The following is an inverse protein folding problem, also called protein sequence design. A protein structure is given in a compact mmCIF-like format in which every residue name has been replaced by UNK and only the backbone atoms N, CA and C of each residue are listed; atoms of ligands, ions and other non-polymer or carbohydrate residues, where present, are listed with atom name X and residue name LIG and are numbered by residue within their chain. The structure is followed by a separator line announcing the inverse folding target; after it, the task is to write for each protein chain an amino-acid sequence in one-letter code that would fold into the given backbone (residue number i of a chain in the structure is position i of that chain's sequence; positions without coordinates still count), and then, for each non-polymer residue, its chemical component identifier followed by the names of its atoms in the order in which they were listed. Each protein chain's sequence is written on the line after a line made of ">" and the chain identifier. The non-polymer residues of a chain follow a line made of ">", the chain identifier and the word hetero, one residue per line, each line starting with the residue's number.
data_IF_934554455108
#
_entry.id   IF_934554455108
#
_cell.length_a   1.000
_cell.length_b   1.000
_cell.length_c   1.000
_cell.angle_alpha   90.00
_cell.angle_beta   90.00
_cell.angle_gamma   90.00
#
_symmetry.space_group_name_H-M   'P 1'
#
loop_
_entity.id
_entity.type
_entity.pdbx_description
1 polymer ?
#
# COMPACT_ATOMS: atom_id res chain seq x y z
N UNK A 1 -16.65 7.77 -12.55
CA UNK A 1 -15.52 7.19 -11.97
C UNK A 1 -15.41 7.21 -10.86
N UNK A 2 -14.48 5.86 -10.15
CA UNK A 2 -14.29 5.24 -9.14
C UNK A 2 -12.84 5.49 -8.03
N UNK A 3 -12.59 6.04 -7.76
CA UNK A 3 -10.92 6.41 -7.73
C UNK A 3 -11.09 5.81 -5.95
N UNK A 4 -9.59 5.16 -6.16
CA UNK A 4 -8.73 4.36 -4.69
C UNK A 4 -7.38 5.12 -4.71
N UNK A 5 -7.91 5.91 -3.10
CA UNK A 5 -6.45 5.86 -2.72
C UNK A 5 -5.77 5.09 -1.82
N UNK A 6 -4.44 4.93 -2.60
CA UNK A 6 -3.73 3.68 -2.21
C UNK A 6 -2.36 4.68 -1.00
N UNK A 7 -2.45 3.72 -0.19
CA UNK A 7 -1.52 4.31 1.34
C UNK A 7 -0.60 3.30 1.50
N UNK A 8 0.68 3.64 1.77
CA UNK A 8 1.75 2.57 1.85
C UNK A 8 2.36 2.88 3.32
N UNK A 9 2.46 1.97 4.36
CA UNK A 9 3.58 2.18 5.74
C UNK A 9 3.97 1.39 6.15
N UNK A 10 5.42 1.81 6.80
CA UNK A 10 6.67 1.51 6.89
C UNK A 10 6.86 0.60 6.00
N UNK A 11 8.35 0.19 6.58
CA UNK A 11 9.21 -0.03 5.54
C UNK A 11 8.92 -1.43 4.53
N UNK A 12 8.15 -2.71 5.00
CA UNK A 12 7.46 -2.96 4.29
C UNK A 12 6.34 -2.97 3.45
N UNK A 13 5.37 -1.81 3.56
CA UNK A 13 4.61 -1.26 2.93
C UNK A 13 4.79 -0.48 1.77
N UNK A 14 5.71 0.02 2.34
CA UNK A 14 6.78 0.85 1.00
C UNK A 14 7.47 0.28 -0.19
N UNK A 15 7.94 -1.10 0.45
CA UNK A 15 8.82 -1.86 -0.65
C UNK A 15 8.11 -2.50 -1.27
N UNK A 16 6.98 -2.90 -0.98
CA UNK A 16 5.76 -3.55 -1.45
C UNK A 16 5.09 -3.03 -2.22
N UNK A 17 4.56 -1.63 -1.97
CA UNK A 17 3.15 -0.53 -2.99
C UNK A 17 4.91 0.16 -3.68
N UNK A 18 6.08 -0.23 -3.33
CA UNK A 18 6.71 0.55 -4.73
C UNK A 18 6.84 -0.15 -6.05
N UNK A 19 6.81 -1.99 -5.61
CA UNK A 19 6.89 -3.18 -6.52
C UNK A 19 5.71 -2.93 -7.40
N UNK A 20 4.39 -2.89 -6.64
CA UNK A 20 3.04 -3.04 -7.03
C UNK A 20 2.74 -1.49 -8.09
N UNK A 21 3.29 -0.26 -7.62
CA UNK A 21 3.42 0.59 -8.57
C UNK A 21 3.98 0.20 -9.75
N UNK A 22 5.09 -0.45 -9.65
CA UNK A 22 6.23 -0.91 -10.97
C UNK A 22 5.53 -1.35 -11.77
N UNK A 23 4.83 -2.65 -11.56
CA UNK A 23 3.72 -3.68 -12.05
C UNK A 23 2.80 -3.06 -12.89
N UNK A 24 1.97 -1.92 -12.12
CA UNK A 24 1.01 -1.32 -12.69
C UNK A 24 0.68 -0.30 -13.46
N UNK A 25 2.42 0.52 -13.22
CA UNK A 25 2.64 1.25 -14.35
C UNK A 25 3.05 0.33 -15.99
N UNK A 26 3.89 -0.93 -15.65
CA UNK A 26 3.74 -0.85 -17.05
C UNK A 26 2.65 -1.97 -17.30
N UNK A 27 1.87 -2.63 -16.33
CA UNK A 27 0.19 -3.04 -16.69
C UNK A 27 -0.60 -1.97 -17.44
N UNK A 28 -0.52 -0.41 -17.52
CA UNK A 28 -1.34 0.89 -17.78
C UNK A 28 0.02 0.86 -18.61
N UNK A 29 1.08 0.89 -19.49
CA UNK A 29 2.02 1.51 -20.16
C UNK A 29 2.29 2.46 -20.06
N UNK A 30 2.74 3.27 -19.01
CA UNK A 30 3.41 4.34 -17.75
C UNK A 30 4.03 4.12 -17.80
N UNK A 31 5.01 4.96 -19.00
CA UNK A 31 7.02 5.05 -17.97
C UNK A 31 6.91 5.71 -16.80
N UNK A 32 8.54 5.70 -16.70
CA UNK A 32 8.74 6.33 -14.99
C UNK A 32 8.40 7.82 -15.29
N UNK A 33 8.52 8.36 -16.04
CA UNK A 33 8.06 10.02 -16.36
C UNK A 33 6.43 10.14 -16.18
N UNK A 34 5.62 9.32 -16.03
CA UNK A 34 4.29 9.55 -16.22
C UNK A 34 3.85 9.65 -17.09
N UNK A 35 4.56 9.59 -18.85
CA UNK A 35 4.10 9.84 -19.82
C UNK A 35 3.67 8.03 -20.14
N UNK A 36 2.33 8.45 -20.93
CA UNK A 36 1.73 7.31 -21.42
C UNK A 36 2.30 6.72 -23.13
N UNK A 37 3.20 5.53 -23.02
CA UNK A 37 3.41 4.61 -23.84
C UNK A 37 2.68 3.74 -24.20
N UNK A 38 1.61 3.36 -23.91
CA UNK A 38 1.06 1.80 -24.10
C UNK A 38 0.39 1.88 -25.76
N UNK A 39 0.15 0.35 -26.37
CA UNK A 39 -0.61 0.50 -27.21
C UNK A 39 -1.97 -0.07 -27.23
N UNK A 40 -2.61 0.47 -26.51
CA UNK A 40 -3.97 -0.73 -25.99
C UNK A 40 -4.74 0.52 -25.08
N UNK A 41 -6.17 0.99 -26.15
CA UNK A 41 -7.04 2.25 -25.40
C UNK A 41 -7.27 1.18 -24.39
N UNK A 42 -8.02 -0.18 -24.35
CA UNK A 42 -7.87 -0.28 -22.85
C UNK A 42 -7.46 0.01 -21.24
N UNK A 43 -6.11 0.07 -21.66
CA UNK A 43 -5.00 0.73 -20.31
C UNK A 43 -5.62 2.03 -20.19
N UNK A 44 -6.19 2.61 -20.96
CA UNK A 44 -6.48 4.13 -20.65
C UNK A 44 -8.12 4.58 -20.50
N UNK A 45 -8.73 3.62 -20.57
CA UNK A 45 -10.36 3.55 -19.91
C UNK A 45 -10.68 3.39 -18.66
N UNK A 46 -9.74 3.20 -17.50
CA UNK A 46 -9.60 3.04 -16.49
C UNK A 46 -8.53 3.48 -15.21
N UNK A 47 -7.81 3.94 -16.43
CA UNK A 47 -6.48 4.77 -15.44
C UNK A 47 -6.63 5.53 -14.53
N UNK A 48 -7.39 6.85 -14.68
CA UNK A 48 -7.90 7.59 -13.42
C UNK A 48 -8.07 6.57 -12.25
N UNK A 49 -8.86 5.66 -12.06
CA UNK A 49 -8.52 4.53 -10.71
C UNK A 49 -7.34 4.92 -9.60
N UNK A 50 -6.46 4.51 -10.36
CA UNK A 50 -5.33 4.81 -9.29
C UNK A 50 -4.42 5.58 -9.70
N UNK A 51 -4.87 6.80 -10.86
CA UNK A 51 -3.56 7.74 -11.07
C UNK A 51 -4.47 8.95 -11.57
N UNK A 52 -4.04 10.24 -11.12
CA UNK A 52 -4.29 11.46 -11.16
C UNK A 52 -3.39 11.56 -12.73
N UNK A 53 -4.62 12.55 -13.76
CA UNK A 53 -4.24 13.03 -14.81
C UNK A 53 -3.98 14.53 -14.40
N UNK A 54 -2.18 14.86 -14.40
CA UNK A 54 -1.92 16.11 -14.45
C UNK A 54 -1.84 16.84 -15.60
N UNK A 55 -1.10 17.94 -15.53
CA UNK A 55 -1.12 18.68 -16.22
C UNK A 55 -0.33 18.23 -17.76
N UNK A 56 -0.33 17.66 -18.76
CA UNK A 56 0.97 17.73 -20.18
C UNK A 56 0.96 16.76 -20.45
N UNK A 57 -0.07 15.71 -19.68
CA UNK A 57 -0.83 14.25 -20.03
C UNK A 57 -0.12 13.33 -18.99
N UNK A 58 0.28 13.47 -17.51
CA UNK A 58 1.21 13.22 -17.11
C UNK A 58 0.32 12.53 -15.62
N UNK A 59 0.40 11.34 -15.93
CA UNK A 59 -0.14 10.23 -14.80
C UNK A 59 0.82 9.96 -13.86
N UNK A 60 -0.31 10.35 -12.83
CA UNK A 60 0.63 10.54 -11.03
C UNK A 60 -0.22 9.58 -10.40
N UNK A 61 0.60 8.43 -9.42
CA UNK A 61 -0.68 7.63 -8.57
C UNK A 61 -0.75 8.51 -7.31
N UNK A 62 -2.24 8.09 -7.06
CA UNK A 62 -2.78 8.21 -6.07
C UNK A 62 -2.54 7.64 -5.15
N UNK A 63 -0.75 8.02 -4.62
CA UNK A 63 -0.61 6.99 -3.36
C UNK A 63 -0.21 8.30 -2.15
N UNK A 64 0.15 7.55 -1.51
CA UNK A 64 0.11 8.45 0.29
C UNK A 64 1.52 7.33 0.73
N UNK A 65 3.22 7.77 0.70
CA UNK A 65 3.71 7.12 1.69
C UNK A 65 3.85 7.34 3.02
N UNK A 66 3.71 6.78 4.10
CA UNK A 66 4.52 6.84 5.51
C UNK A 66 5.36 6.08 5.73
N UNK A 67 6.01 6.61 6.77
CA UNK A 67 7.23 6.14 7.63
C UNK A 67 7.30 7.14 8.61
N UNK A 68 7.96 6.04 10.24
CA UNK A 68 8.33 6.88 11.13
C UNK A 68 10.04 7.39 10.37
N UNK A 69 10.75 6.81 9.73
CA UNK A 69 11.92 6.89 9.36
C UNK A 69 12.52 7.37 8.22
N UNK A 70 13.12 7.88 7.46
CA UNK A 70 13.32 8.82 6.43
C UNK A 70 13.77 7.64 5.76
N UNK A 71 14.73 6.78 6.15
CA UNK A 71 15.52 5.66 5.15
C UNK A 71 15.13 5.04 4.04
N UNK A 72 13.27 4.45 4.30
CA UNK A 72 12.91 3.96 3.67
C UNK A 72 12.23 4.82 2.02
N UNK A 73 11.97 6.10 2.45
CA UNK A 73 11.85 7.11 1.74
C UNK A 73 12.57 7.58 0.60
N UNK A 74 14.20 7.53 0.82
CA UNK A 74 15.22 7.60 0.46
C UNK A 74 15.10 6.37 -0.60
N UNK A 75 15.03 5.51 -0.35
CA UNK A 75 15.38 4.18 -1.15
C UNK A 75 14.21 4.15 -1.92
N UNK A 76 13.01 4.39 -1.75
CA UNK A 76 11.59 4.58 -3.22
C UNK A 76 12.10 5.60 -3.89
N UNK A 77 12.82 6.87 -3.54
CA UNK A 77 12.80 7.82 -4.40
C UNK A 77 13.96 7.32 -5.29
N UNK A 78 15.12 6.72 -5.28
CA UNK A 78 16.41 6.42 -5.64
C UNK A 78 15.58 5.39 -6.62
N UNK A 79 14.39 4.68 -6.28
CA UNK A 79 13.97 3.58 -7.37
C UNK A 79 13.39 4.19 -8.99
N UNK A 80 13.13 2.93 -9.40
CA UNK A 80 13.08 2.94 -10.92
C UNK A 80 11.77 4.09 -11.10
N UNK A 81 11.04 3.91 -10.56
CA UNK A 81 9.75 4.53 -10.38
C UNK A 81 9.42 5.72 -9.35
N UNK A 82 10.62 6.35 -8.87
CA UNK A 82 10.58 6.85 -7.59
C UNK A 82 10.06 8.36 -8.05
N UNK A 83 10.88 8.89 -8.96
CA UNK A 83 10.24 10.16 -9.37
C UNK A 83 8.74 10.42 -10.36
N UNK A 84 7.99 9.46 -10.25
CA UNK A 84 6.29 9.10 -10.57
C UNK A 84 5.68 9.23 -9.45
N UNK A 85 5.82 9.46 -8.02
CA UNK A 85 5.12 10.05 -6.89
C UNK A 85 5.57 11.31 -6.58
N UNK A 86 4.26 11.87 -6.40
CA UNK A 86 4.29 13.22 -5.91
C UNK A 86 5.10 13.74 -4.76
N UNK A 87 6.13 14.48 -4.58
CA UNK A 87 6.64 15.04 -3.08
C UNK A 87 5.98 14.91 -2.01
N UNK A 88 4.91 15.79 -2.38
CA UNK A 88 4.09 16.13 -1.29
C UNK A 88 3.54 15.05 -0.29
N UNK A 89 3.02 13.74 -1.17
CA UNK A 89 2.85 12.77 -0.48
C UNK A 89 3.74 11.84 0.20
N UNK A 90 4.56 12.23 0.55
CA UNK A 90 5.87 11.37 1.42
C UNK A 90 5.63 12.38 2.74
N UNK A 91 5.15 11.66 3.79
CA UNK A 91 5.70 11.97 4.81
C UNK A 91 5.99 11.29 5.84
N UNK A 92 7.27 11.92 6.42
CA UNK A 92 8.09 10.75 7.27
C UNK A 92 8.46 11.41 8.35
N UNK A 93 8.71 10.49 9.63
CA UNK A 93 9.36 11.02 10.99
C UNK A 93 10.61 11.24 10.80
N UNK A 94 11.47 11.44 12.13
CA UNK A 94 12.78 11.22 12.38
C UNK A 94 12.91 10.20 13.41
N UNK A 95 12.14 9.70 13.92
CA UNK A 95 12.20 8.24 14.93
C UNK A 95 11.92 7.40 14.43
N UNK A 96 12.19 6.35 14.52
CA UNK A 96 11.65 5.06 14.31
C UNK A 96 10.69 4.11 15.19
N UNK A 97 9.68 3.68 15.26
CA UNK A 97 8.97 2.61 15.72
C UNK A 97 9.47 1.45 16.79
N UNK A 98 10.92 0.85 15.99
CA UNK A 98 11.85 0.01 16.85
C UNK A 98 11.09 -1.46 17.17
N UNK A 99 10.59 -1.69 15.81
CA UNK A 99 9.52 -3.23 16.16
C UNK A 99 8.37 -2.87 17.08
N UNK A 100 8.19 -1.82 18.00
CA UNK A 100 6.65 -1.62 19.06
C UNK A 100 5.99 -0.76 18.36
N UNK A 101 4.96 -1.95 18.71
CA UNK A 101 3.57 -1.30 17.77
C UNK A 101 2.81 -0.11 18.53
N UNK A 102 2.80 0.25 20.44
CA UNK A 102 2.88 0.83 20.71
C UNK A 102 3.17 2.04 20.84
N UNK A 103 4.34 2.44 20.17
CA UNK A 103 5.47 3.27 19.91
C UNK A 103 4.39 3.79 18.59
N UNK A 104 4.26 3.14 17.71
CA UNK A 104 3.81 3.45 16.13
C UNK A 104 2.04 3.98 16.48
N UNK A 105 1.45 3.41 17.42
CA UNK A 105 0.63 3.54 17.76
C UNK A 105 -0.51 4.69 18.82
N UNK A 106 0.54 5.36 19.61
CA UNK A 106 0.31 6.17 21.03
C UNK A 106 1.47 7.16 20.59
N UNK A 107 2.64 6.56 20.72
CA UNK A 107 3.75 7.96 20.62
C UNK A 107 3.80 8.41 19.48
N UNK A 108 5.18 7.45 18.77
CA UNK A 108 6.02 8.68 17.50
C UNK A 108 4.84 8.75 16.48
N UNK A 109 3.91 7.57 15.92
CA UNK A 109 2.90 7.76 15.33
C UNK A 109 1.93 8.63 15.30
N UNK A 110 0.97 8.90 16.81
CA UNK A 110 0.21 9.72 16.76
C UNK A 110 0.84 11.26 16.70
N UNK A 111 2.36 11.88 16.70
CA UNK A 111 2.64 12.86 16.51
C UNK A 111 2.35 12.99 14.72
N UNK A 112 2.33 12.14 13.69
CA UNK A 112 2.82 11.80 12.79
C UNK A 112 1.13 11.97 12.29
N UNK A 113 0.40 11.23 12.20
CA UNK A 113 -0.33 10.99 12.11
C UNK A 113 -1.55 12.41 11.00
N UNK A 114 -1.39 13.06 11.78
CA UNK A 114 -1.93 14.83 11.52
C UNK A 114 -2.17 14.81 10.34
N UNK A 115 -0.66 15.08 10.26
CA UNK A 115 0.14 15.00 8.64
C UNK A 115 -0.22 14.21 7.72
N UNK A 116 -0.21 12.69 8.22
CA UNK A 116 -1.00 12.03 6.74
C UNK A 116 -2.39 12.20 6.56
N UNK A 117 -3.15 12.22 7.81
CA UNK A 117 -4.42 12.92 7.47
C UNK A 117 -4.63 14.06 6.89
N UNK A 118 -4.03 14.90 6.55
CA UNK A 118 -4.02 15.89 6.27
C UNK A 118 -3.77 16.00 4.29
N UNK A 119 -2.75 15.19 4.05
CA UNK A 119 -2.47 14.40 2.96
C UNK A 119 -3.53 13.43 1.87
N UNK A 120 -4.64 12.52 3.39
CA UNK A 120 -5.39 11.76 2.43
C UNK A 120 -6.02 12.65 2.16
N UNK A 121 -6.69 13.64 3.29
CA UNK A 121 -7.56 14.63 2.73
C UNK A 121 -7.95 15.10 1.48
N UNK A 122 -6.47 15.97 1.16
CA UNK A 122 -6.23 16.50 -0.30
C UNK A 122 -6.29 15.63 -1.23
N UNK A 123 -5.49 14.47 -1.51
CA UNK A 123 -5.86 13.27 -1.95
C UNK A 123 -7.71 13.01 -2.57
N UNK A 124 -8.30 13.34 -1.37
CA UNK A 124 -9.62 12.36 -1.07
C UNK A 124 -10.45 13.57 -1.82
N UNK A 125 -9.66 14.93 -1.76
CA UNK A 125 -10.82 15.96 -2.39
C UNK A 125 -10.52 16.24 -3.83
N UNK A 126 -9.61 15.41 -4.19
CA UNK A 126 -8.97 15.32 -5.51
C UNK A 126 -9.53 14.82 -6.68
N UNK A 127 -10.73 13.30 -5.78
CA UNK A 127 -10.92 12.33 -6.23
C UNK A 127 -12.30 13.16 -7.08
N UNK A 128 -13.44 12.30 -8.00
CA UNK A 128 -14.51 12.89 -7.72
C UNK A 128 -15.60 11.80 -7.45
N UNK A 129 -15.32 10.92 -7.13
CA UNK A 129 -16.15 9.86 -6.34
C UNK A 129 -15.29 8.68 -5.71
N UNK A 130 -14.70 9.15 -4.89
CA UNK A 130 -14.29 7.99 -4.05
C UNK A 130 -14.54 6.71 -3.66
N UNK A 131 -14.03 5.51 -4.27
CA UNK A 131 -14.88 4.18 -3.42
C UNK A 131 -13.84 4.26 -2.21
N UNK A 132 -12.80 4.12 -1.36
CA UNK A 132 -12.27 3.38 -0.75
C UNK A 132 -10.74 3.83 -0.59
N UNK A 133 -10.23 3.38 0.62
CA UNK A 133 -8.58 3.45 0.41
C UNK A 133 -8.21 2.12 0.57
N UNK A 134 -6.65 1.98 0.01
CA UNK A 134 -6.13 0.71 0.24
C UNK A 134 -5.01 0.64 1.00
N UNK A 135 -4.81 0.24 2.15
CA UNK A 135 -3.48 0.02 2.87
C UNK A 135 -2.84 -1.19 2.46
N UNK A 136 -0.91 -0.61 1.94
CA UNK A 136 -0.32 -1.96 2.09
C UNK A 136 0.79 -1.49 3.08
N UNK A 137 0.71 -2.96 4.39
CA UNK A 137 1.22 -2.77 5.49
C UNK A 137 1.68 -3.27 6.16
N UNK A 138 2.77 -4.00 6.85
CA UNK A 138 3.23 -5.10 7.94
C UNK A 138 2.22 -5.05 9.16
N UNK A 139 2.04 -6.40 9.66
CA UNK A 139 1.24 -6.54 11.10
C UNK A 139 2.86 -7.10 12.09
N UNK A 140 3.60 -7.04 11.59
CA UNK A 140 5.10 -7.59 12.44
C UNK A 140 5.83 -6.25 12.70
N UNK A 141 6.08 -5.17 12.00
CA UNK A 141 6.68 -4.00 12.61
C UNK A 141 6.04 -3.21 13.59
N UNK A 142 6.62 -2.07 13.89
CA UNK A 142 6.29 -0.93 14.78
C UNK A 142 5.12 0.11 13.49
N UNK A 143 5.96 0.36 13.07
CA UNK A 143 5.34 1.48 12.18
C UNK A 143 3.95 1.21 11.25
N UNK A 144 4.42 0.07 10.18
CA UNK A 144 3.36 0.07 9.58
C UNK A 144 2.05 -0.97 10.04
N UNK A 145 2.32 -1.58 11.47
CA UNK A 145 1.46 -2.09 12.16
C UNK A 145 0.50 -1.10 13.33
N UNK A 146 1.41 -0.46 14.16
CA UNK A 146 0.55 0.30 14.99
C UNK A 146 -0.01 1.83 14.25
N UNK A 147 1.10 2.25 13.41
CA UNK A 147 0.36 3.51 12.89
C UNK A 147 -0.44 3.65 11.41
N UNK A 148 -0.18 2.11 11.14
CA UNK A 148 -0.95 2.03 10.26
C UNK A 148 -2.41 1.37 10.66
N UNK A 149 -2.66 0.91 12.00
CA UNK A 149 -4.28 0.74 12.63
C UNK A 149 -4.51 1.90 12.88
N UNK A 150 -3.66 2.93 13.60
CA UNK A 150 -4.44 4.04 13.84
C UNK A 150 -4.77 4.66 12.92
N UNK A 151 -4.07 4.59 11.64
CA UNK A 151 -4.75 5.62 10.46
C UNK A 151 -5.53 4.71 9.88
N UNK A 152 -6.26 3.77 9.87
CA UNK A 152 -7.14 3.22 9.66
C UNK A 152 -8.47 3.35 10.48
N UNK A 153 -8.45 3.73 11.97
CA UNK A 153 -9.48 3.90 12.57
C UNK A 153 -9.92 5.79 12.81
N UNK A 154 -8.74 6.05 12.38
CA UNK A 154 -9.26 7.57 12.13
C UNK A 154 -9.40 7.77 10.68
N UNK A 155 -9.71 7.53 9.21
CA UNK A 155 -10.11 7.31 8.27
C UNK A 155 -11.36 6.73 8.61
N UNK A 156 -11.39 5.72 9.43
CA UNK A 156 -12.90 5.31 9.66
C UNK A 156 -13.77 5.94 10.16
N UNK A 157 -13.24 6.78 11.33
CA UNK A 157 -14.07 7.74 11.92
C UNK A 157 -14.44 9.23 11.23
N UNK A 158 -13.24 9.82 9.56
CA UNK A 158 -13.81 10.74 8.76
C UNK A 158 -14.63 9.98 7.49
N UNK A 159 -14.12 9.26 7.23
CA UNK A 159 -15.05 8.38 6.05
C UNK A 159 -15.85 6.92 6.43
N UNK A 160 -16.76 7.05 6.90
CA UNK A 160 -17.77 5.80 7.08
C UNK A 160 -17.95 5.16 6.63
N UNK A 161 -18.63 5.94 5.56
CA UNK A 161 -19.22 5.29 4.14
C UNK A 161 -18.42 4.86 2.73
N UNK A 162 -17.14 4.72 3.05
CA UNK A 162 -15.73 4.53 2.02
C UNK A 162 -15.39 3.26 2.83
N UNK A 163 -14.88 2.14 1.59
CA UNK A 163 -14.43 0.93 1.71
C UNK A 163 -12.92 1.24 2.10
N UNK A 164 -12.72 0.60 3.39
CA UNK A 164 -11.21 0.30 3.77
C UNK A 164 -10.73 -1.25 3.63
N UNK A 165 -9.89 -1.10 2.74
CA UNK A 165 -9.40 -2.40 2.43
C UNK A 165 -7.76 -2.43 2.17
N UNK A 166 -7.18 -3.46 3.28
CA UNK A 166 -5.85 -3.93 3.85
C UNK A 166 -5.41 -5.13 3.26
N UNK A 167 -4.11 -4.77 2.63
CA UNK A 167 -3.18 -5.58 2.42
C UNK A 167 -1.63 -5.98 3.65
N UNK A 168 -2.31 -6.77 4.46
CA UNK A 168 -1.98 -6.77 5.33
C UNK A 168 -0.60 -8.65 5.52
N UNK A 169 0.87 -7.61 5.70
CA UNK A 169 1.83 -8.79 5.49
C UNK A 169 1.65 -9.56 6.70
N UNK A 170 1.46 -10.72 7.35
CA UNK A 170 1.53 -11.86 8.17
C UNK A 170 3.10 -11.92 8.36
N UNK A 171 4.07 -11.75 9.66
CA UNK A 171 5.12 -12.49 10.33
C UNK A 171 5.36 -13.85 9.62
N UNK A 172 6.61 -14.34 9.51
CA UNK A 172 7.06 -15.72 9.46
C UNK A 172 8.45 -15.79 10.09
N UNK A 173 8.52 -16.55 10.89
CA UNK A 173 9.88 -17.04 11.62
C UNK A 173 10.99 -17.48 10.37
N UNK A 174 10.11 -17.82 9.64
CA UNK A 174 11.21 -18.22 8.00
C UNK A 174 11.78 -16.97 7.71
N UNK A 175 11.67 -15.83 7.67
CA UNK A 175 11.75 -14.68 7.36
C UNK A 175 12.17 -13.87 7.89
N UNK A 176 11.75 -13.08 9.29
CA UNK A 176 11.90 -12.02 10.01
C UNK A 176 12.37 -13.33 11.84
N UNK A 177 13.86 -12.45 11.91
CA UNK A 177 13.84 -13.24 13.54
C UNK A 177 13.29 -12.18 14.93
N UNK A 178 12.47 -11.58 14.16
CA UNK A 178 11.88 -10.33 15.24
C UNK A 178 11.41 -11.09 16.10
N UNK A 179 11.09 -11.36 17.38
CA UNK A 179 10.74 -12.30 18.53
C UNK A 179 9.27 -11.43 18.95
N UNK A 180 9.17 -10.36 18.64
CA UNK A 180 7.91 -9.18 18.84
C UNK A 180 6.71 -9.01 18.12
N UNK A 181 6.96 -9.68 16.37
CA UNK A 181 6.06 -9.68 15.93
C UNK A 181 5.61 -10.70 16.31
N UNK A 182 4.78 -11.42 17.46
CA UNK A 182 3.37 -12.18 16.90
C UNK A 182 2.38 -10.90 18.34
N UNK A 183 2.87 -10.47 19.06
CA UNK A 183 2.55 -8.78 19.47
C UNK A 183 2.01 -8.10 18.87
N UNK A 184 2.96 -7.44 17.63
CA UNK A 184 2.61 -6.57 17.32
C UNK A 184 1.05 -6.83 16.33
N UNK A 185 1.19 -8.37 15.82
CA UNK A 185 0.31 -8.66 14.58
C UNK A 185 -0.83 -8.72 15.46
N UNK A 186 -0.83 -9.21 17.13
CA UNK A 186 -2.17 -10.02 17.97
C UNK A 186 -2.81 -8.22 18.17
N UNK A 187 -2.20 -7.40 18.21
CA UNK A 187 -2.50 -6.04 18.56
C UNK A 187 -2.99 -5.20 17.07
N UNK A 188 -2.76 -5.82 16.49
CA UNK A 188 -3.22 -4.93 14.92
C UNK A 188 -4.34 -5.76 14.31
N UNK A 189 -4.69 -7.01 14.48
CA UNK A 189 -5.96 -7.58 14.13
C UNK A 189 -6.76 -7.33 14.97
N UNK A 190 -6.50 -7.24 16.33
CA UNK A 190 -7.58 -6.81 16.93
C UNK A 190 -8.16 -4.89 16.35
N UNK A 191 -7.23 -4.15 16.24
CA UNK A 191 -7.94 -3.05 15.16
C UNK A 191 -8.46 -2.98 13.84
N UNK A 192 -8.18 -3.75 13.07
CA UNK A 192 -8.35 -4.29 11.69
C UNK A 192 -9.79 -5.19 11.65
N UNK A 193 -10.00 -6.18 12.30
CA UNK A 193 -11.32 -6.97 12.79
C UNK A 193 -12.54 -5.62 12.80
N UNK A 194 -12.25 -4.50 13.29
CA UNK A 194 -13.55 -3.66 14.03
C UNK A 194 -13.40 -2.81 12.66
N UNK A 195 -12.18 -2.07 11.34
CA UNK A 195 -11.99 -0.76 11.34
C UNK A 195 -12.03 -1.54 9.92
N UNK A 196 -11.46 -2.34 9.55
CA UNK A 196 -11.32 -3.04 7.97
C UNK A 196 -12.53 -3.42 7.74
N UNK A 197 -12.89 -3.06 6.45
CA UNK A 197 -14.19 -4.05 5.32
C UNK A 197 -13.65 -5.32 4.92
N UNK A 198 -12.24 -5.00 4.27
CA UNK A 198 -11.83 -6.57 3.93
C UNK A 198 -10.09 -6.30 4.33
N UNK A 199 -9.81 -7.76 4.74
CA UNK A 199 -8.38 -7.52 4.95
C UNK A 199 -7.56 -8.85 3.74
N UNK A 200 -6.98 -8.49 3.24
CA UNK A 200 -6.02 -9.40 2.62
C UNK A 200 -4.62 -9.98 3.42
N UNK A 201 -4.73 -11.62 3.98
CA UNK A 201 -3.87 -11.87 4.64
C UNK A 201 -2.46 -12.27 3.59
N UNK A 202 -1.37 -11.76 3.91
CA UNK A 202 -0.63 -12.10 3.16
C UNK A 202 0.58 -12.81 3.53
N UNK A 203 0.60 -14.31 4.08
CA UNK A 203 1.38 -14.78 4.65
C UNK A 203 3.08 -15.06 4.00
N UNK A 204 3.77 -14.81 4.65
CA UNK A 204 5.08 -14.50 4.11
C UNK A 204 6.31 -15.51 3.99
N UNK A 205 5.54 -16.75 5.27
CA UNK A 205 5.73 -18.59 4.89
C UNK A 205 5.32 -18.95 4.32
N UNK A 206 4.17 -18.63 3.64
CA UNK A 206 3.52 -19.05 2.42
C UNK A 206 4.31 -18.71 1.27
N UNK A 207 4.69 -17.39 1.01
CA UNK A 207 5.15 -16.85 -0.05
C UNK A 207 7.06 -17.58 0.12
N UNK A 208 7.53 -17.62 1.07
CA UNK A 208 8.80 -18.16 1.01
C UNK A 208 8.80 -19.59 0.86
N UNK A 209 7.36 -20.35 0.70
CA UNK A 209 7.38 -21.81 0.64
C UNK A 209 7.08 -21.58 -0.90
N UNK A 210 6.32 -20.72 -1.69
CA UNK A 210 5.77 -20.77 -3.14
C UNK A 210 7.45 -20.89 -3.61
N UNK A 211 8.16 -19.60 -3.15
CA UNK A 211 9.62 -19.11 -4.32
C UNK A 211 10.45 -20.42 -3.85
N UNK A 212 10.40 -21.10 -3.16
CA UNK A 212 11.42 -22.10 -2.69
C UNK A 212 11.15 -23.44 -3.22
N UNK A 213 9.46 -23.98 -3.13
CA UNK A 213 9.39 -25.29 -3.63
C UNK A 213 9.06 -25.20 -5.02
N UNK A 214 8.65 -24.39 -5.55
CA UNK A 214 7.87 -23.57 -6.80
C UNK A 214 8.34 -23.36 -7.84
N UNK A 215 9.16 -22.56 -7.71
CA UNK A 215 9.96 -21.23 -8.58
C UNK A 215 11.50 -21.92 -8.45
N UNK A 216 11.55 -22.50 -7.28
CA UNK A 216 13.36 -23.46 -7.02
C UNK A 216 14.20 -22.80 -6.64
N UNK A 217 13.88 -21.59 -6.17
CA UNK A 217 14.68 -20.07 -5.63
C UNK A 217 15.61 -21.12 -4.28
N UNK A 218 16.73 -21.16 -4.71
CA UNK A 218 17.71 -21.91 -3.14
C UNK A 218 17.32 -20.77 -2.23
N UNK A 219 17.62 -19.41 -2.39
CA UNK A 219 17.51 -18.37 -1.44
C UNK A 219 16.68 -17.13 -1.58
N UNK A 220 15.38 -17.32 -1.13
CA UNK A 220 14.49 -16.56 -1.56
C UNK A 220 14.84 -15.14 -1.24
N UNK A 221 14.53 -13.69 -1.82
CA UNK A 221 14.96 -12.67 -1.30
C UNK A 221 13.68 -11.76 -1.08
N UNK A 222 13.99 -10.86 -0.21
CA UNK A 222 12.47 -9.81 -0.11
C UNK A 222 11.54 -9.43 -1.20
N UNK A 223 12.61 -9.36 -2.43
CA UNK A 223 13.00 -8.55 -3.42
C UNK A 223 11.45 -10.27 -4.81
N UNK A 224 11.97 -11.09 -4.35
CA UNK A 224 11.49 -12.33 -4.91
C UNK A 224 9.76 -12.07 -3.89
N UNK A 225 9.95 -12.31 -2.91
CA UNK A 225 8.01 -12.01 -2.10
C UNK A 225 7.63 -10.81 -2.74
N UNK A 226 7.88 -9.84 -2.61
CA UNK A 226 7.12 -8.57 -3.08
C UNK A 226 7.10 -8.45 -4.25
N UNK A 227 7.50 -9.27 -5.12
CA UNK A 227 7.40 -9.33 -6.61
C UNK A 227 5.69 -10.22 -6.52
N UNK A 228 5.89 -11.37 -5.79
CA UNK A 228 4.80 -12.09 -5.87
C UNK A 228 3.57 -11.05 -5.10
N UNK A 229 3.65 -10.72 -4.17
CA UNK A 229 2.70 -9.64 -3.74
C UNK A 229 2.33 -9.13 -4.78
N UNK A 230 3.26 -8.05 -4.91
CA UNK A 230 2.96 -7.13 -6.18
C UNK A 230 2.04 -7.57 -7.14
N UNK A 231 2.25 -8.85 -7.78
CA UNK A 231 1.22 -9.67 -8.76
C UNK A 231 -0.08 -10.11 -8.27
N UNK A 232 -0.13 -10.53 -7.50
CA UNK A 232 -1.25 -11.23 -6.09
C UNK A 232 -2.18 -9.43 -6.59
N UNK A 233 -1.65 -8.58 -5.67
CA UNK A 233 -2.02 -7.21 -5.29
C UNK A 233 -2.59 -6.74 -6.78
N UNK A 234 -2.09 -6.71 -8.04
CA UNK A 234 -2.32 -6.62 -9.47
C UNK A 234 -3.45 -7.20 -9.92
N UNK A 235 -3.14 -8.64 -9.45
CA UNK A 235 -4.77 -9.31 -9.59
C UNK A 235 -5.84 -9.43 -9.13
N UNK A 236 -5.97 -8.68 -7.63
CA UNK A 236 -7.27 -8.68 -7.26
C UNK A 236 -7.62 -6.95 -7.33
N UNK A 237 -6.67 -6.37 -8.24
CA UNK A 237 -7.61 -5.15 -8.21
C UNK A 237 -7.75 -4.97 -10.31
N UNK A 238 -7.23 -6.42 -10.40
CA UNK A 238 -7.30 -5.81 -11.97
C UNK A 238 -9.26 -5.85 -12.49
N UNK A 239 -10.04 -6.42 -11.69
CA UNK A 239 -11.45 -5.70 -12.42
C UNK A 239 -11.62 -4.66 -11.58
N UNK A 240 -10.95 -3.68 -10.77
CA UNK A 240 -10.92 -2.35 -10.59
C UNK A 240 -10.56 -1.55 -12.12
N UNK A 241 -9.47 -1.89 -12.14
CA UNK A 241 -8.01 -1.10 -13.40
C UNK A 241 -8.78 -1.46 -15.18
N UNK A 242 -9.21 -2.81 -15.30
CA UNK A 242 -9.78 -2.65 -16.91
C UNK A 242 -11.39 -3.04 -17.16
N UNK A 243 -11.98 -2.82 -18.11
CA UNK A 243 -13.33 -2.75 -18.06
C UNK A 243 -13.47 -4.61 -18.02
N UNK A 244 -14.15 -5.02 -16.94
CA UNK A 244 -15.45 -6.35 -16.41
C UNK A 244 -16.47 -6.32 -16.02
N UNK A 245 -17.42 -7.37 -16.47
CA UNK A 245 -18.17 -7.48 -15.62
C UNK A 245 -18.08 -7.61 -13.88
N UNK A 246 -17.53 -8.39 -13.34
CA UNK A 246 -17.43 -9.00 -12.25
C UNK A 246 -16.10 -7.91 -11.45
N UNK A 247 -16.88 -8.07 -10.33
CA UNK A 247 -16.50 -7.37 -9.23
C UNK A 247 -15.67 -5.66 -9.46
N UNK A 248 -16.82 -4.68 -10.14
CA UNK A 248 -16.01 -3.66 -10.40
C UNK A 248 -16.11 -2.45 -9.54
N UNK A 249 -16.63 -2.67 -8.53
CA UNK A 249 -15.95 -1.53 -7.23
C UNK A 249 -15.75 -2.66 -6.34
N UNK A 250 -14.91 -2.28 -5.10
CA UNK A 250 -14.12 -1.91 -3.66
C UNK A 250 -15.64 -2.75 -3.01
N UNK A 251 -16.79 -2.40 -3.34
CA UNK A 251 -18.25 -2.80 -2.52
C UNK A 251 -18.26 -3.94 -2.84
N UNK A 252 -18.43 -4.43 -4.08
CA UNK A 252 -18.92 -5.79 -4.52
C UNK A 252 -17.83 -6.77 -4.30
N UNK A 253 -16.44 -6.50 -4.02
CA UNK A 253 -15.39 -7.07 -3.37
C UNK A 253 -15.52 -8.01 -2.08
N UNK A 254 -15.96 -6.52 -1.12
CA UNK A 254 -15.86 -6.97 0.62
C UNK A 254 -17.27 -7.74 0.89
#
# INVERSE_FOLDING_TARGET
>A
MREIVHIQGGQCGNQIGAKFWEVMADEHGVDPTGTYHGDSDLQLERINVYFNEATGGRYVPRAILMDLEPGTMDSVRAGPFGQLFRPDNFVFGQTGAGNNWAKGHYTEGAELIDSVLDVVRKEAESCDCMQGFQLTHSMGGGTGAGMGTLLISKIREEYPDRVMSTYSIIPSPKVSDTVVEPYNATLSVHQLVENADQCFALDNEALYDICFRTLKLTTPTYGDLNHLIAAAVCGSTCSLRFPGQLNCDLRKLA
#
